data_IF_230500092301
#
_entry.id   IF_230500092301
#
_cell.length_a   1.000
_cell.length_b   1.000
_cell.length_c   1.000
_cell.angle_alpha   90.00
_cell.angle_beta   90.00
_cell.angle_gamma   90.00
#
_symmetry.space_group_name_H-M   'P 1'
#
loop_
_entity.id
_entity.type
_entity.pdbx_description
1 polymer ?
#
# COMPACT_ATOMS: atom_id res chain seq x y z
N UNK A 1 8.89 19.08 -10.05
CA UNK A 1 9.70 18.34 -9.21
C UNK A 1 9.27 17.08 -10.38
N UNK A 2 10.35 15.67 -11.04
CA UNK A 2 10.23 15.01 -11.69
C UNK A 2 9.75 13.85 -10.77
N UNK A 3 9.09 12.74 -11.13
CA UNK A 3 8.95 11.62 -10.51
C UNK A 3 8.58 10.07 -11.06
N UNK A 4 9.36 8.95 -10.86
CA UNK A 4 9.13 8.04 -11.31
C UNK A 4 8.30 6.83 -10.45
N UNK A 5 7.40 7.06 -11.09
CA UNK A 5 6.59 5.38 -10.13
C UNK A 5 6.52 4.08 -11.07
N UNK A 6 7.38 3.11 -10.19
CA UNK A 6 7.58 2.36 -10.76
C UNK A 6 6.44 1.08 -10.60
N UNK A 7 5.90 -0.03 -11.74
CA UNK A 7 4.74 -0.59 -11.36
C UNK A 7 3.77 -0.32 -11.46
N UNK A 8 3.65 1.07 -12.22
CA UNK A 8 2.36 2.33 -13.00
C UNK A 8 1.41 1.09 -13.29
N UNK A 9 0.97 0.30 -13.76
CA UNK A 9 -0.35 -0.65 -13.53
C UNK A 9 -0.72 -1.21 -12.47
N UNK A 10 -0.18 -1.13 -11.19
CA UNK A 10 -0.53 -1.33 -9.92
C UNK A 10 -1.34 -0.22 -9.35
N UNK A 11 -2.40 -0.83 -8.44
CA UNK A 11 -3.21 -0.30 -7.59
C UNK A 11 -2.74 1.29 -6.91
N UNK A 12 -1.78 0.85 -6.10
CA UNK A 12 -1.43 1.85 -5.52
C UNK A 12 -0.87 3.05 -6.59
N UNK A 13 0.46 3.08 -7.49
CA UNK A 13 1.04 3.19 -8.88
C UNK A 13 0.03 4.12 -9.26
N UNK A 14 -1.75 3.70 -9.74
CA UNK A 14 -2.39 4.51 -10.31
C UNK A 14 -3.33 5.86 -9.53
N UNK A 15 -3.20 5.30 -8.03
CA UNK A 15 -3.83 6.40 -7.31
C UNK A 15 -3.06 6.93 -7.04
N UNK A 16 -2.02 6.84 -6.63
CA UNK A 16 -0.92 8.41 -6.58
C UNK A 16 -0.92 9.00 -8.00
N UNK A 17 -0.63 8.72 -9.17
CA UNK A 17 -0.40 9.13 -10.54
C UNK A 17 -1.79 9.92 -10.58
N UNK A 18 -2.90 9.21 -10.26
CA UNK A 18 -4.39 9.93 -10.78
C UNK A 18 -4.54 11.74 -9.39
N UNK A 19 -3.88 11.45 -8.29
CA UNK A 19 -4.41 12.17 -7.46
C UNK A 19 -3.06 13.58 -7.76
N UNK A 20 -1.76 12.97 -7.99
CA UNK A 20 -0.78 14.12 -7.73
C UNK A 20 -0.13 14.83 -9.24
N UNK A 21 -0.60 13.89 -10.46
CA UNK A 21 0.04 14.44 -11.89
C UNK A 21 -0.22 15.68 -12.19
N UNK A 22 -1.20 16.73 -11.73
CA UNK A 22 -1.60 18.03 -11.79
C UNK A 22 -0.47 18.96 -11.25
N UNK A 23 0.03 18.18 -10.07
CA UNK A 23 0.86 18.77 -9.13
C UNK A 23 2.58 18.82 -9.81
N UNK A 24 2.76 17.56 -9.94
CA UNK A 24 4.01 17.11 -10.49
C UNK A 24 4.17 16.54 -11.55
N UNK A 25 5.69 16.40 -12.57
CA UNK A 25 5.64 15.89 -13.84
C UNK A 25 5.80 13.88 -13.46
N UNK A 26 4.68 13.48 -13.38
CA UNK A 26 4.97 12.04 -13.06
C UNK A 26 5.11 11.22 -14.51
N UNK A 27 6.20 10.32 -14.24
CA UNK A 27 6.33 8.75 -15.00
C UNK A 27 6.41 7.81 -14.06
N UNK A 28 5.21 6.88 -14.91
CA UNK A 28 4.53 5.71 -15.03
C UNK A 28 4.45 5.01 -15.10
N UNK A 29 6.12 4.00 -16.01
CA UNK A 29 5.75 3.09 -17.09
C UNK A 29 5.47 1.93 -16.79
N UNK A 30 4.90 1.34 -17.73
CA UNK A 30 4.57 0.17 -17.84
C UNK A 30 5.39 -1.23 -17.60
N UNK A 31 5.59 -2.52 -18.02
CA UNK A 31 6.46 -3.32 -17.48
C UNK A 31 7.06 -3.45 -19.32
N UNK A 32 6.38 -3.10 -20.29
CA UNK A 32 6.67 -3.22 -21.55
C UNK A 32 8.11 -1.92 -21.84
N UNK A 33 7.94 -1.02 -21.38
CA UNK A 33 8.50 0.47 -21.21
C UNK A 33 9.93 0.18 -19.96
N UNK A 34 9.51 -0.06 -19.04
CA UNK A 34 10.86 -0.49 -17.63
C UNK A 34 10.24 -1.89 -16.79
N UNK A 35 11.12 -2.91 -17.39
CA UNK A 35 11.00 -4.86 -16.92
C UNK A 35 12.41 -4.42 -16.20
N UNK A 36 11.91 -3.98 -14.34
CA UNK A 36 12.73 -4.16 -13.40
C UNK A 36 13.26 -5.45 -13.03
N UNK A 37 12.88 -6.84 -13.91
CA UNK A 37 13.51 -7.73 -13.85
C UNK A 37 14.44 -7.53 -15.00
N UNK A 38 14.56 -7.01 -15.96
CA UNK A 38 15.81 -7.03 -16.54
C UNK A 38 16.70 -6.04 -16.67
N UNK A 39 17.75 -6.06 -16.35
CA UNK A 39 18.88 -4.94 -16.16
C UNK A 39 18.90 -4.24 -18.01
N UNK A 40 19.47 -4.80 -18.98
CA UNK A 40 19.25 -3.90 -20.33
C UNK A 40 18.02 -3.41 -20.62
N UNK A 41 16.64 -3.27 -19.90
CA UNK A 41 15.65 -2.47 -19.98
C UNK A 41 15.75 -1.28 -19.16
N UNK A 42 16.43 -2.00 -18.20
CA UNK A 42 16.73 -0.40 -16.94
C UNK A 42 17.51 0.59 -17.40
N UNK A 43 18.70 -0.23 -17.45
CA UNK A 43 19.98 0.54 -18.24
C UNK A 43 19.31 1.62 -19.55
N UNK A 44 18.66 0.89 -20.61
CA UNK A 44 17.98 1.77 -21.49
C UNK A 44 17.26 2.96 -21.09
N UNK A 45 16.05 2.40 -20.23
CA UNK A 45 15.18 3.40 -19.93
C UNK A 45 15.34 4.38 -19.26
N UNK A 46 16.94 4.29 -18.19
CA UNK A 46 17.41 5.54 -17.11
C UNK A 46 18.53 6.25 -18.00
N UNK A 47 18.82 5.87 -19.23
CA UNK A 47 19.46 6.44 -20.22
C UNK A 47 19.43 8.00 -20.31
N UNK A 48 20.29 8.78 -19.68
CA UNK A 48 20.07 10.25 -20.00
C UNK A 48 18.48 11.00 -19.29
N UNK A 49 18.20 10.02 -18.18
CA UNK A 49 16.94 10.35 -17.60
C UNK A 49 17.62 10.72 -16.32
N UNK A 50 17.08 11.37 -15.54
CA UNK A 50 16.96 12.07 -13.90
C UNK A 50 15.40 11.64 -13.18
N UNK A 51 15.87 11.86 -12.13
CA UNK A 51 14.39 12.03 -11.51
C UNK A 51 14.67 12.47 -10.30
N UNK A 52 13.81 13.34 -9.67
CA UNK A 52 14.50 14.13 -8.32
C UNK A 52 13.37 12.86 -6.98
N UNK A 53 12.94 12.07 -7.44
CA UNK A 53 11.87 11.27 -6.86
C UNK A 53 11.97 9.37 -7.42
N UNK A 54 11.75 8.73 -6.89
CA UNK A 54 11.70 7.20 -7.52
C UNK A 54 10.62 6.53 -6.19
N UNK A 55 9.13 6.68 -6.91
CA UNK A 55 8.17 5.79 -5.44
C UNK A 55 8.24 4.40 -5.71
N UNK A 56 8.70 3.22 -5.37
CA UNK A 56 8.80 2.04 -5.45
C UNK A 56 7.59 1.16 -5.45
N UNK A 57 6.73 1.04 -6.09
CA UNK A 57 5.17 0.37 -5.81
C UNK A 57 5.54 -0.99 -6.36
N UNK A 58 6.53 -1.11 -7.31
CA UNK A 58 6.42 -2.92 -7.94
C UNK A 58 6.58 -3.91 -7.17
N UNK A 59 5.83 -4.99 -7.60
CA UNK A 59 5.95 -5.85 -6.18
C UNK A 59 5.40 -7.13 -6.89
N UNK A 60 5.92 -8.56 -6.68
CA UNK A 60 5.42 -9.68 -7.13
C UNK A 60 5.03 -10.44 -5.71
N UNK A 61 3.52 -10.94 -5.67
CA UNK A 61 3.20 -11.90 -4.55
C UNK A 61 2.28 -11.24 -3.67
N UNK A 62 1.76 -9.76 -4.13
CA UNK A 62 0.80 -8.87 -2.76
C UNK A 62 -0.58 -9.00 -2.87
N UNK A 63 -0.96 -10.21 -3.82
CA UNK A 63 -2.67 -10.43 -3.64
C UNK A 63 -2.99 -12.10 -3.02
N UNK A 64 -2.16 -12.77 -2.78
CA UNK A 64 -2.21 -13.96 -2.12
C UNK A 64 -1.01 -14.02 -1.19
N UNK A 65 -1.32 -14.27 -0.53
CA UNK A 65 -0.67 -14.87 1.21
C UNK A 65 -0.15 -16.17 1.04
N UNK A 66 -1.08 -16.84 0.22
CA UNK A 66 -1.41 -18.36 0.49
C UNK A 66 -0.46 -19.17 -0.62
N UNK A 67 0.04 -18.30 -1.16
CA UNK A 67 1.14 -18.84 -2.91
C UNK A 67 2.61 -19.04 -2.24
N UNK A 68 2.69 -20.35 -2.16
CA UNK A 68 4.10 -20.68 -1.89
C UNK A 68 5.08 -20.78 -3.07
N UNK A 69 4.70 -19.54 -4.08
CA UNK A 69 6.00 -19.38 -4.99
C UNK A 69 7.24 -18.63 -4.38
N UNK A 70 7.80 -19.51 -4.40
CA UNK A 70 9.27 -19.19 -3.68
C UNK A 70 10.02 -18.00 -4.83
N UNK A 71 9.72 -17.70 -5.92
CA UNK A 71 10.25 -16.85 -6.65
C UNK A 71 9.61 -15.64 -6.91
N UNK A 72 8.73 -15.66 -5.73
CA UNK A 72 7.65 -14.17 -5.46
C UNK A 72 9.70 -13.03 -4.51
N UNK A 73 10.36 -14.15 -3.91
CA UNK A 73 11.36 -13.36 -2.83
C UNK A 73 12.42 -13.31 -3.80
N UNK A 74 12.80 -14.02 -4.77
CA UNK A 74 13.79 -13.60 -6.13
C UNK A 74 13.65 -12.24 -6.62
N UNK A 75 12.64 -12.67 -7.49
CA UNK A 75 12.14 -11.61 -8.32
C UNK A 75 11.57 -10.03 -7.46
N UNK A 76 11.09 -10.31 -6.32
CA UNK A 76 10.74 -8.65 -5.78
C UNK A 76 12.84 -7.89 -5.03
N UNK A 77 13.74 -8.99 -5.09
CA UNK A 77 14.79 -8.87 -4.48
C UNK A 77 15.65 -8.49 -5.98
N UNK A 78 15.15 -9.15 -6.87
CA UNK A 78 15.91 -8.49 -8.29
C UNK A 78 15.43 -7.90 -8.91
N UNK A 79 14.05 -6.85 -8.49
CA UNK A 79 13.20 -5.54 -9.43
C UNK A 79 14.43 -4.62 -8.25
N UNK A 80 14.25 -4.61 -6.89
CA UNK A 80 14.87 -3.83 -6.28
C UNK A 80 16.26 -2.96 -5.95
N UNK A 81 17.32 -4.46 -6.46
CA UNK A 81 18.74 -4.34 -6.72
C UNK A 81 18.86 -3.88 -8.32
N UNK A 82 18.33 -3.92 -8.99
CA UNK A 82 18.24 -3.79 -10.47
C UNK A 82 18.07 -2.49 -10.46
N UNK A 83 16.89 -1.81 -9.18
CA UNK A 83 16.70 0.03 -9.32
C UNK A 83 17.44 0.57 -8.62
N UNK A 84 18.40 -0.19 -7.54
CA UNK A 84 19.43 0.41 -6.62
C UNK A 84 20.60 0.63 -7.71
N UNK A 85 21.24 -0.05 -8.86
CA UNK A 85 22.19 0.04 -9.49
C UNK A 85 21.94 1.01 -10.37
N UNK A 86 20.73 1.95 -10.51
CA UNK A 86 21.00 3.61 -10.95
C UNK A 86 20.42 4.62 -9.64
N UNK A 87 20.75 4.43 -8.47
CA UNK A 87 20.95 5.48 -7.45
C UNK A 87 21.16 6.56 -7.72
N UNK A 88 22.00 6.78 -8.66
CA UNK A 88 22.60 8.08 -9.18
C UNK A 88 22.10 9.20 -9.97
N UNK A 89 20.63 8.32 -10.41
CA UNK A 89 19.73 9.15 -11.81
C UNK A 89 18.65 9.54 -10.38
N UNK A 90 18.53 9.62 -9.39
CA UNK A 90 17.43 10.32 -8.46
C UNK A 90 18.10 10.41 -7.18
N UNK A 91 17.87 11.30 -6.44
CA UNK A 91 17.95 12.44 -4.91
C UNK A 91 16.98 11.58 -4.33
N UNK A 92 16.16 10.90 -4.30
CA UNK A 92 14.77 10.22 -3.29
C UNK A 92 14.56 9.06 -3.94
N UNK A 93 14.33 7.87 -2.86
CA UNK A 93 13.48 6.64 -2.71
C UNK A 93 12.50 6.63 -1.87
N UNK A 94 11.24 6.46 -1.80
CA UNK A 94 10.22 6.01 -1.61
C UNK A 94 9.72 4.53 -1.65
N UNK A 95 9.85 3.52 -0.82
CA UNK A 95 9.70 2.06 -1.12
C UNK A 95 8.17 1.92 -0.35
N UNK A 96 7.37 1.52 -0.79
CA UNK A 96 5.99 0.76 -0.25
C UNK A 96 6.37 -0.51 0.46
N UNK A 97 6.78 -0.37 1.88
CA UNK A 97 6.77 -1.24 2.63
C UNK A 97 5.23 -2.39 2.88
N UNK A 98 5.37 -3.46 3.89
CA UNK A 98 4.49 -3.98 4.25
C UNK A 98 4.18 -4.34 5.88
N UNK A 99 3.05 -4.13 5.91
CA UNK A 99 2.95 -5.30 7.90
C UNK A 99 3.43 -6.55 7.66
N UNK A 100 3.62 -7.23 6.20
CA UNK A 100 3.93 -8.89 6.62
C UNK A 100 5.54 -8.45 6.85
N UNK A 101 5.97 -7.55 6.79
CA UNK A 101 7.65 -7.60 6.77
C UNK A 101 7.37 -8.47 8.85
N UNK A 102 6.57 -7.82 9.36
CA UNK A 102 6.34 -8.20 11.48
C UNK A 102 5.86 -9.74 11.08
N UNK A 103 4.54 -9.57 10.22
CA UNK A 103 3.32 -10.33 10.71
C UNK A 103 3.94 -11.78 9.63
N UNK A 104 4.37 -11.45 8.50
CA UNK A 104 4.40 -12.47 7.90
C UNK A 104 6.08 -13.19 7.80
N UNK A 105 6.86 -12.69 8.01
CA UNK A 105 8.40 -12.60 7.93
C UNK A 105 8.94 -13.90 7.12
N UNK A 106 8.44 -14.97 7.48
CA UNK A 106 8.84 -16.36 7.23
C UNK A 106 8.36 -16.47 5.77
N UNK A 107 7.42 -15.59 5.06
CA UNK A 107 6.94 -16.14 3.76
C UNK A 107 7.81 -15.66 2.89
N UNK A 108 8.25 -15.66 1.29
CA UNK A 108 8.92 -15.04 0.56
C UNK A 108 8.37 -14.06 0.22
N UNK A 109 7.01 -13.48 0.31
CA UNK A 109 6.70 -11.80 0.41
C UNK A 109 7.02 -11.41 1.55
N UNK A 110 7.03 -11.33 2.75
CA UNK A 110 7.48 -10.58 3.92
C UNK A 110 9.38 -10.74 4.08
N UNK A 111 9.65 -11.87 3.91
CA UNK A 111 10.88 -11.76 3.60
C UNK A 111 11.55 -11.01 2.79
N UNK A 112 10.98 -10.69 1.69
CA UNK A 112 11.40 -9.66 0.13
C UNK A 112 11.33 -8.77 0.82
N UNK A 113 10.10 -8.33 1.32
CA UNK A 113 10.05 -6.81 2.36
C UNK A 113 11.20 -6.30 3.18
N UNK A 114 11.33 -7.38 3.81
CA UNK A 114 12.07 -7.13 5.13
C UNK A 114 13.47 -6.94 4.74
N UNK A 115 13.90 -7.59 4.02
CA UNK A 115 15.34 -7.02 2.98
C UNK A 115 15.47 -6.22 2.40
N UNK A 116 14.38 -5.73 1.59
CA UNK A 116 14.19 -4.59 0.90
C UNK A 116 14.19 -3.17 1.93
N UNK A 117 13.45 -3.32 3.07
CA UNK A 117 13.80 -2.07 3.79
C UNK A 117 14.77 -2.37 4.74
N UNK A 118 15.50 -3.30 4.92
CA UNK A 118 17.11 -3.18 5.42
C UNK A 118 18.14 -2.31 4.33
N UNK A 119 17.95 -2.58 3.19
CA UNK A 119 18.15 -2.03 2.08
C UNK A 119 18.36 -0.44 1.97
N UNK A 120 16.81 -0.16 2.41
CA UNK A 120 16.81 1.39 2.59
C UNK A 120 16.99 1.94 3.35
N UNK A 121 17.36 1.74 4.34
CA UNK A 121 18.13 1.83 6.03
C UNK A 121 19.52 2.09 5.42
N UNK A 122 19.80 1.62 4.25
CA UNK A 122 21.33 1.87 3.93
C UNK A 122 21.82 3.10 3.37
N UNK A 123 20.78 4.28 2.92
CA UNK A 123 20.92 5.29 2.12
C UNK A 123 20.57 6.96 2.79
N UNK A 124 20.63 7.66 2.84
CA UNK A 124 20.30 8.69 3.94
C UNK A 124 18.99 9.08 3.03
N UNK A 125 18.96 9.36 2.11
CA UNK A 125 17.59 9.79 1.33
C UNK A 125 16.33 8.61 0.87
N UNK A 126 16.75 7.46 1.13
CA UNK A 126 15.45 6.27 0.76
C UNK A 126 14.63 6.05 2.14
N UNK A 127 13.26 5.95 1.90
CA UNK A 127 12.39 5.75 3.50
C UNK A 127 11.34 4.54 2.64
N UNK A 128 10.95 4.04 4.25
CA UNK A 128 9.82 2.56 3.54
C UNK A 128 8.52 3.44 4.48
N UNK A 129 7.64 3.62 3.28
CA UNK A 129 6.26 3.47 4.27
C UNK A 129 5.45 2.20 4.30
N UNK A 130 5.17 1.44 5.56
CA UNK A 130 4.82 0.15 5.63
C UNK A 130 2.94 -0.13 5.45
N UNK A 131 2.85 -0.37 4.75
CA UNK A 131 1.18 -0.32 4.59
C UNK A 131 0.62 -1.71 5.10
N UNK A 132 -0.26 -1.56 5.90
CA UNK A 132 -1.12 -3.44 6.70
C UNK A 132 -1.96 -3.29 5.58
N UNK A 133 -3.06 -1.87 5.48
CA UNK A 133 -4.66 -2.13 4.21
C UNK A 133 -4.82 -0.73 3.65
N UNK A 134 -4.60 -1.15 2.32
CA UNK A 134 -5.04 0.39 1.95
C UNK A 134 -6.27 -0.16 1.24
N UNK A 135 -7.73 1.17 1.44
CA UNK A 135 -8.74 0.41 0.63
C UNK A 135 -9.20 2.39 -0.17
N UNK A 136 -10.01 2.04 -1.10
CA UNK A 136 -10.91 2.90 -1.77
C UNK A 136 -12.03 1.63 -2.89
N UNK A 137 -12.49 3.10 -3.59
CA UNK A 137 -13.13 2.14 -4.22
C UNK A 137 -12.59 1.40 -5.77
N UNK A 138 -11.64 1.37 -5.74
CA UNK A 138 -10.77 0.93 -6.86
C UNK A 138 -9.77 -0.31 -6.75
N UNK A 139 -9.86 -0.18 -4.98
CA UNK A 139 -9.40 -1.70 -4.56
C UNK A 139 -9.99 -3.26 -5.08
N UNK A 140 -9.40 -4.37 -4.52
CA UNK A 140 -9.79 -5.85 -5.66
C UNK A 140 -11.19 -5.53 -4.60
N UNK A 141 -12.38 -6.01 -5.18
CA UNK A 141 -13.40 -6.09 -4.82
C UNK A 141 -13.78 -7.73 -3.52
N UNK A 142 -12.83 -8.32 -3.35
CA UNK A 142 -12.35 -9.41 -2.80
C UNK A 142 -12.15 -9.37 -1.48
N UNK A 143 -11.55 -7.82 -1.37
CA UNK A 143 -10.98 -6.83 0.00
C UNK A 143 -11.80 -6.91 1.29
N UNK A 144 -11.93 -7.26 2.27
CA UNK A 144 -12.43 -6.56 3.44
C UNK A 144 -13.34 -5.85 3.35
N UNK A 145 -13.55 -4.37 3.05
CA UNK A 145 -13.82 -3.16 2.86
C UNK A 145 -14.81 -2.96 2.02
N UNK A 146 -14.25 -3.08 1.10
CA UNK A 146 -14.90 -2.87 -0.11
C UNK A 146 -15.72 -4.38 -0.32
N UNK A 147 -15.54 -5.15 -0.26
CA UNK A 147 -16.36 -6.44 0.03
C UNK A 147 -17.51 -6.72 0.81
N UNK A 148 -17.29 -6.31 2.10
CA UNK A 148 -19.14 -6.27 2.90
C UNK A 148 -19.49 -4.56 2.31
N UNK A 149 -18.84 -3.44 1.98
CA UNK A 149 -19.73 -2.34 1.82
C UNK A 149 -20.47 -3.14 0.14
N UNK A 150 -19.93 -3.91 -0.91
CA UNK A 150 -21.06 -4.15 -1.63
C UNK A 150 -21.77 -4.83 -1.40
N UNK A 151 -21.79 -5.77 0.00
CA UNK A 151 -22.34 -6.80 0.15
C UNK A 151 -23.85 -5.84 0.89
N UNK A 152 -23.06 -5.42 1.57
CA UNK A 152 -24.32 -3.92 2.48
C UNK A 152 -25.18 -3.01 1.75
N UNK A 153 -24.61 -3.01 0.53
CA UNK A 153 -25.66 -1.98 -1.09
C UNK A 153 -26.42 -3.17 -1.32
N UNK A 154 -26.20 -4.47 -1.08
CA UNK A 154 -27.13 -5.14 -1.79
C UNK A 154 -28.22 -6.16 -0.67
N UNK A 155 -27.95 -5.54 0.28
CA UNK A 155 -28.91 -6.17 1.38
C UNK A 155 -28.46 -7.69 1.60
N UNK A 156 -26.88 -7.88 1.33
CA UNK A 156 -26.57 -8.92 1.53
C UNK A 156 -25.57 -9.42 3.26
N UNK A 157 -25.99 -10.34 3.45
CA UNK A 157 -24.88 -10.70 5.00
C UNK A 157 -23.80 -10.37 4.88
N UNK A 158 -23.06 -9.41 5.58
CA UNK A 158 -21.28 -9.10 5.71
C UNK A 158 -20.77 -10.57 6.04
N UNK A 159 -19.76 -10.62 5.74
CA UNK A 159 -18.19 -11.66 6.55
C UNK A 159 -17.54 -11.17 7.18
N UNK A 160 -17.24 -11.56 7.86
CA UNK A 160 -15.92 -11.53 9.15
C UNK A 160 -15.32 -12.91 9.00
N UNK A 161 -14.44 -13.42 8.12
CA UNK A 161 -14.05 -14.56 8.72
C UNK A 161 -12.97 -15.10 9.92
N UNK A 162 -12.26 -14.08 10.16
CA UNK A 162 -12.39 -14.08 11.90
C UNK A 162 -11.91 -12.55 12.13
N UNK A 163 -12.19 -12.24 13.65
CA UNK A 163 -12.16 -11.21 14.18
C UNK A 163 -10.94 -10.92 14.43
N UNK A 164 -10.38 -9.43 14.07
CA UNK A 164 -8.91 -9.44 14.81
C UNK A 164 -8.43 -7.72 14.86
N UNK A 165 -8.05 -7.08 15.69
CA UNK A 165 -7.28 -5.99 15.21
C UNK A 165 -6.46 -5.69 13.74
N UNK A 166 -6.77 -4.97 13.36
CA UNK A 166 -5.96 -5.02 11.37
C UNK A 166 -6.81 -3.06 11.20
N UNK A 167 -5.14 -2.94 10.98
CA UNK A 167 -4.96 -1.34 10.44
C UNK A 167 -5.23 -1.53 8.70
N UNK A 168 -5.92 -0.33 8.51
CA UNK A 168 -6.06 0.08 7.01
C UNK A 168 -6.36 1.31 7.29
N UNK A 169 -5.70 1.97 6.18
CA UNK A 169 -5.43 3.47 5.39
C UNK A 169 -6.71 3.79 4.49
N UNK A 170 -7.31 4.36 4.20
CA UNK A 170 -7.85 5.31 3.03
C UNK A 170 -7.15 6.15 2.33
N UNK A 171 -7.30 5.57 1.08
CA UNK A 171 -5.90 5.65 0.19
C UNK A 171 -5.66 7.10 0.05
N UNK A 172 -6.99 8.20 0.09
CA UNK A 172 -6.30 9.84 0.31
C UNK A 172 -5.50 10.13 1.33
N UNK A 173 -5.81 9.39 2.25
CA UNK A 173 -4.71 9.68 3.87
C UNK A 173 -3.36 8.99 2.99
N UNK A 174 -3.17 7.91 2.56
CA UNK A 174 -2.00 7.22 1.71
C UNK A 174 -1.26 8.31 1.38
N UNK A 175 -1.45 8.88 0.10
CA UNK A 175 -1.50 10.00 -0.98
C UNK A 175 -0.65 10.92 -0.27
N UNK A 176 -1.81 11.39 0.96
CA UNK A 176 -1.08 12.81 1.96
C UNK A 176 0.50 12.23 2.68
N UNK A 177 0.73 11.25 3.29
CA UNK A 177 1.75 10.90 3.72
C UNK A 177 2.95 10.88 2.70
N UNK A 178 2.67 9.77 1.50
CA UNK A 178 3.50 9.84 0.27
C UNK A 178 3.35 11.39 -0.42
N UNK A 179 2.84 11.90 -0.62
CA UNK A 179 3.23 13.88 -0.68
C UNK A 179 3.78 14.18 0.27
N UNK A 180 3.57 14.01 1.39
CA UNK A 180 4.80 14.45 3.13
C UNK A 180 5.96 14.31 2.47
N UNK A 181 6.18 12.77 2.04
CA UNK A 181 7.44 12.41 2.00
C UNK A 181 8.31 12.75 0.68
N UNK A 182 7.40 12.82 -0.50
CA UNK A 182 7.82 13.32 -1.67
C UNK A 182 8.37 14.97 -1.46
N UNK A 183 8.30 15.68 -0.10
CA UNK A 183 7.98 17.09 -0.16
C UNK A 183 9.08 17.29 0.75
N UNK A 184 9.13 16.77 1.85
CA UNK A 184 9.78 16.87 3.02
C UNK A 184 11.76 16.30 3.12
N UNK A 185 12.55 16.88 4.15
CA UNK A 185 13.46 16.50 4.08
C UNK A 185 13.53 16.05 5.45
N UNK A 186 14.50 15.32 6.11
CA UNK A 186 15.06 14.77 7.58
C UNK A 186 14.05 13.99 8.20
N UNK A 187 13.26 13.34 7.20
CA UNK A 187 11.77 12.32 7.95
C UNK A 187 12.72 10.78 8.55
N UNK A 188 11.65 10.60 9.09
CA UNK A 188 11.72 9.43 9.30
C UNK A 188 11.93 8.42 8.79
N UNK A 189 13.17 7.32 8.94
CA UNK A 189 13.13 6.01 7.87
C UNK A 189 12.15 5.07 7.27
N UNK A 190 11.65 4.83 8.21
CA UNK A 190 10.14 3.62 7.89
C UNK A 190 9.17 4.81 8.88
N UNK A 191 7.67 4.53 8.15
CA UNK A 191 6.72 4.92 8.98
C UNK A 191 5.73 3.53 8.64
N UNK A 192 4.85 3.65 9.75
CA UNK A 192 3.84 2.62 9.51
C UNK A 192 2.21 3.60 8.94
N UNK A 193 2.07 3.61 8.15
CA UNK A 193 1.00 3.94 7.22
C UNK A 193 -0.63 3.45 8.35
N UNK A 194 -0.40 4.04 9.00
CA UNK A 194 -1.97 3.74 9.98
C UNK A 194 -2.72 5.08 10.80
N UNK A 195 -3.29 4.41 11.28
CA UNK A 195 -4.38 5.85 12.25
C UNK A 195 -3.77 5.50 13.46
N UNK A 196 -4.28 6.40 14.24
CA UNK A 196 -4.15 6.37 15.93
C UNK A 196 -4.30 5.11 16.52
N UNK A 197 -5.84 5.05 16.29
CA UNK A 197 -6.97 4.18 17.07
C UNK A 197 -7.13 2.81 15.98
N UNK A 198 -6.56 1.87 16.92
CA UNK A 198 -6.64 0.45 16.41
C UNK A 198 -8.10 0.17 16.06
N UNK A 199 -8.20 -0.58 15.47
CA UNK A 199 -9.75 -1.19 15.00
C UNK A 199 -9.87 -2.16 14.44
N UNK A 200 -11.24 -3.14 15.54
CA UNK A 200 -11.44 -4.80 14.94
C UNK A 200 -11.99 -4.79 13.40
N UNK A 201 -11.92 -5.98 12.93
CA UNK A 201 -12.66 -5.87 11.95
C UNK A 201 -14.42 -6.24 12.26
N UNK A 202 -14.61 -6.35 13.20
CA UNK A 202 -15.72 -6.31 13.62
C UNK A 202 -16.81 -5.01 13.90
N UNK A 203 -15.53 -4.04 14.43
CA UNK A 203 -15.89 -2.80 14.56
C UNK A 203 -15.98 -1.33 13.46
N UNK A 204 -15.04 -1.93 12.02
CA UNK A 204 -15.36 -1.80 10.69
C UNK A 204 -16.35 -2.28 10.09
N UNK A 205 -17.29 -3.35 10.22
CA UNK A 205 -18.41 -4.13 9.88
C UNK A 205 -18.88 -3.28 10.82
N UNK A 206 -19.50 -2.54 11.70
CA UNK A 206 -20.60 -2.16 12.21
C UNK A 206 -20.66 -0.43 11.84
N UNK A 207 -19.65 0.39 11.76
CA UNK A 207 -19.31 1.21 11.14
C UNK A 207 -20.13 0.41 9.10
N UNK A 208 -20.20 0.42 8.58
CA UNK A 208 -20.56 -0.18 7.44
C UNK A 208 -22.32 -0.51 7.65
N UNK A 209 -22.50 -0.69 8.79
CA UNK A 209 -23.74 -1.05 8.84
C UNK A 209 -24.54 0.36 9.23
N UNK A 210 -23.77 1.55 9.66
CA UNK A 210 -24.10 2.33 10.36
C UNK A 210 -24.40 3.74 9.20
N UNK A 211 -24.02 3.11 7.88
CA UNK A 211 -23.91 3.81 6.95
C UNK A 211 -25.60 4.56 6.46
N UNK A 212 -26.76 3.81 6.85
CA UNK A 212 -27.89 4.01 6.56
C UNK A 212 -28.86 3.66 6.82
N UNK A 213 -30.12 3.90 6.73
CA UNK A 213 -31.27 3.20 7.74
C UNK A 213 -31.42 1.89 7.86
N UNK A 214 -30.87 1.10 7.51
CA UNK A 214 -31.06 -0.24 7.21
C UNK A 214 -29.93 -1.32 8.18
N UNK A 215 -29.91 -2.41 8.59
CA UNK A 215 -29.17 -3.41 8.46
C UNK A 215 -29.35 -4.66 8.24
N UNK A 216 -27.78 -4.93 7.86
CA UNK A 216 -27.34 -6.57 7.42
C UNK A 216 -26.77 -7.66 8.58
N UNK A 217 -27.31 -8.81 8.81
CA UNK A 217 -26.58 -9.79 9.80
C UNK A 217 -25.05 -9.62 9.31
N UNK A 218 -24.41 -9.64 10.26
CA UNK A 218 -23.00 -10.06 10.54
C UNK A 218 -22.46 -11.71 10.14
N UNK A 219 -21.91 -12.54 9.24
CA UNK A 219 -21.94 -14.19 9.59
C UNK A 219 -20.24 -13.99 9.91
N UNK A 220 -19.79 -14.88 10.46
CA UNK A 220 -18.83 -15.18 11.15
C UNK A 220 -18.49 -16.72 10.56
N UNK A 221 -16.66 -16.59 9.94
CA UNK A 221 -16.54 -18.31 9.31
C UNK A 221 -15.71 -18.87 10.42
N UNK A 222 -15.30 -18.41 11.64
CA UNK A 222 -14.44 -18.94 12.75
C UNK A 222 -14.79 -17.58 13.80
N UNK A 223 -14.98 -18.33 14.95
CA UNK A 223 -16.04 -17.48 16.02
C UNK A 223 -14.11 -16.60 17.09
N UNK A 224 -13.15 -17.32 16.99
CA UNK A 224 -12.23 -17.26 17.60
C UNK A 224 -11.49 -16.25 17.13
N UNK A 225 -10.59 -15.67 18.19
CA UNK A 225 -10.28 -14.16 17.54
C UNK A 225 -8.67 -14.45 16.91
N UNK A 226 -8.22 -13.96 16.12
CA UNK A 226 -6.88 -14.08 15.63
C UNK A 226 -5.86 -12.88 15.86
N UNK A 227 -4.56 -13.07 15.46
CA UNK A 227 -3.32 -12.17 16.02
C UNK A 227 -3.47 -10.81 15.20
N UNK A 228 -3.41 -10.05 15.76
CA UNK A 228 -3.57 -8.73 15.63
C UNK A 228 -2.94 -8.05 14.19
N UNK A 229 -3.13 -7.83 13.37
CA UNK A 229 -1.83 -6.83 12.27
C UNK A 229 -2.08 -5.34 12.28
N UNK A 230 -1.43 -4.76 12.70
CA UNK A 230 -0.79 -3.76 13.64
C UNK A 230 0.13 -2.78 13.16
N UNK A 231 -0.14 -1.44 13.22
CA UNK A 231 1.42 -0.82 13.40
C UNK A 231 1.10 0.39 14.24
N UNK A 232 2.45 0.56 15.18
CA UNK A 232 2.61 2.04 15.91
C UNK A 232 2.11 3.54 15.10
N UNK A 233 1.37 4.49 15.16
CA UNK A 233 1.25 5.16 14.02
C UNK A 233 2.78 6.43 14.72
N UNK A 234 3.14 6.65 13.37
CA UNK A 234 4.36 8.37 13.75
C UNK A 234 3.28 9.46 13.34
N UNK A 235 3.34 10.55 14.58
CA UNK A 235 3.01 11.90 14.11
C UNK A 235 3.64 12.74 12.80
N UNK A 236 2.99 12.71 12.40
CA UNK A 236 3.44 13.22 10.33
C UNK A 236 3.04 14.47 10.38
N UNK A 237 2.36 14.94 11.95
CA UNK A 237 1.49 16.44 11.43
C UNK A 237 0.61 16.41 9.82
N UNK A 238 0.08 15.17 10.02
CA UNK A 238 -0.89 15.45 8.62
C UNK A 238 -2.61 15.08 9.24
N UNK A 239 -3.17 15.92 8.71
CA UNK A 239 -4.53 16.07 8.83
C UNK A 239 -5.11 14.60 7.61
N UNK A 240 -5.65 13.67 8.30
CA UNK A 240 -6.25 12.79 7.82
C UNK A 240 -7.71 12.48 8.02
N UNK A 241 -8.78 12.25 6.55
CA UNK A 241 -9.69 12.02 6.56
C UNK A 241 -10.38 10.54 7.42
N UNK A 242 -9.45 9.83 7.62
CA UNK A 242 -9.54 8.96 8.72
C UNK A 242 -10.64 7.64 7.98
N UNK A 243 -10.63 6.74 8.91
CA UNK A 243 -11.19 5.51 8.27
C UNK A 243 -12.80 5.48 8.23
N UNK A 244 -13.39 6.15 9.33
CA UNK A 244 -15.09 6.51 9.08
C UNK A 244 -15.38 7.51 7.71
N UNK A 245 -14.90 8.34 7.78
CA UNK A 245 -14.55 9.32 6.68
C UNK A 245 -14.16 8.36 5.22
N UNK A 246 -13.29 7.81 5.35
CA UNK A 246 -12.71 6.99 4.35
C UNK A 246 -14.04 5.90 3.64
N UNK A 247 -14.52 5.05 4.31
CA UNK A 247 -15.71 4.40 4.17
C UNK A 247 -16.61 4.80 3.45
N UNK A 248 -17.12 6.22 4.27
CA UNK A 248 -18.40 6.97 3.80
C UNK A 248 -17.69 7.12 2.15
N UNK A 249 -16.91 7.49 1.93
CA UNK A 249 -16.49 7.64 0.59
C UNK A 249 -16.49 6.70 -0.17
N UNK A 250 -16.33 5.64 0.27
CA UNK A 250 -16.40 4.06 -0.64
C UNK A 250 -17.65 3.97 -0.68
N UNK A 251 -18.48 3.87 0.24
CA UNK A 251 -19.72 3.60 0.07
C UNK A 251 -20.51 4.38 -0.87
N UNK A 252 -21.03 5.80 -0.93
CA UNK A 252 -21.04 7.08 -1.95
C UNK A 252 -20.42 6.50 -3.37
N UNK A 253 -19.83 6.20 -3.48
CA UNK A 253 -18.98 6.05 -4.90
C UNK A 253 -19.52 4.75 -5.38
N UNK A 254 -19.85 3.55 -4.35
CA UNK A 254 -20.03 2.53 -4.92
C UNK A 254 -21.62 2.05 -5.00
N UNK A 255 -21.98 3.32 -4.66
CA UNK A 255 -24.10 3.53 -4.56
C UNK A 255 -24.34 3.80 -6.08
#
# INVERSE_FOLDING_TARGET
>A
MKILITGGKGYIAKSINNSLWEKYHIVTPGRDELDLTDIKSIDKFFENKHFDVVIHTAIKGATNVKDPDETILFWNLVMFYNLLSKEEHFKKLINIGSGAEKYSPDTPYGYSKNIINKLVHKYDNFYTLRVYGVFDENENDTRFIKANIKRYINNEPMIIHQDRLMDFIYMQDLISIIEHYIKGEDLEKEVNCVYEDESSLNYIASLINNLSNYKVPITYNNHHTSESYIGSPADLSITYLGLEQGIINVYNKLK
#
